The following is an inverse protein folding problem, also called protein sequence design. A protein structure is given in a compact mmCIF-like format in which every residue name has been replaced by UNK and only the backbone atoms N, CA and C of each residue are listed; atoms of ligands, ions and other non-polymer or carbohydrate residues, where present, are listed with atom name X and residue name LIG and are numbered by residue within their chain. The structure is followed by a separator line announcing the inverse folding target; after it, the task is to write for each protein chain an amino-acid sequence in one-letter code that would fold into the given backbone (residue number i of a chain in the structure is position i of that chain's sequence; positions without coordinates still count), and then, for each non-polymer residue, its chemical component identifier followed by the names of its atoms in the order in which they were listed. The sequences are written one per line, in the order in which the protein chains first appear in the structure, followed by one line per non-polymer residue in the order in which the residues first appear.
data_IF_359460763458
#
_entry.id   IF_359460763458
#
_cell.length_a   1.000
_cell.length_b   1.000
_cell.length_c   1.000
_cell.angle_alpha   90.00
_cell.angle_beta   90.00
_cell.angle_gamma   90.00
#
_symmetry.space_group_name_H-M   'P 1'
#
loop_
_entity.id
_entity.type
_entity.pdbx_description
1 polymer ?
#
# COMPACT_ATOMS: atom_id res chain seq x y z
N UNK A 1 -86.68 -16.11 -15.69
CA UNK A 1 -85.59 -16.75 -14.95
C UNK A 1 -84.45 -15.79 -15.40
N UNK A 2 -83.90 -14.82 -14.07
CA UNK A 2 -82.92 -13.66 -14.12
C UNK A 2 -81.67 -14.14 -13.61
N UNK A 3 -80.72 -14.79 -13.59
CA UNK A 3 -79.89 -15.42 -12.77
C UNK A 3 -78.91 -13.88 -12.59
N UNK A 4 -79.02 -13.16 -11.31
CA UNK A 4 -77.67 -12.42 -10.80
C UNK A 4 -76.34 -12.92 -10.74
N UNK A 5 -75.13 -12.26 -11.25
CA UNK A 5 -74.18 -12.63 -11.18
C UNK A 5 -72.94 -11.72 -10.25
N UNK A 6 -72.98 -11.75 -8.96
CA UNK A 6 -72.22 -11.25 -7.88
C UNK A 6 -70.80 -11.32 -8.32
N UNK A 7 -69.90 -10.25 -8.63
CA UNK A 7 -68.85 -9.82 -8.80
C UNK A 7 -68.52 -9.43 -7.29
N UNK A 8 -67.46 -10.45 -7.15
CA UNK A 8 -66.76 -10.48 -5.28
C UNK A 8 -65.44 -9.52 -5.71
N UNK A 9 -65.29 -8.39 -5.97
CA UNK A 9 -63.70 -7.91 -5.84
C UNK A 9 -63.07 -7.70 -4.59
N UNK A 10 -61.67 -9.40 -5.09
CA UNK A 10 -60.66 -8.56 -3.83
C UNK A 10 -59.51 -7.75 -3.93
N UNK A 11 -59.77 -7.04 -2.95
CA UNK A 11 -58.85 -5.61 -2.78
C UNK A 11 -57.44 -6.43 -2.52
N UNK A 12 -56.66 -6.89 -3.62
CA UNK A 12 -55.27 -7.05 -2.81
C UNK A 12 -54.56 -5.78 -2.80
N UNK A 13 -54.17 -5.38 -1.46
CA UNK A 13 -53.39 -4.14 -1.08
C UNK A 13 -51.63 -5.22 -0.97
N UNK A 14 -51.23 -4.76 -2.03
CA UNK A 14 -49.88 -4.48 -1.91
C UNK A 14 -48.90 -3.51 -1.32
N UNK A 15 -48.98 -4.26 0.04
CA UNK A 15 -47.93 -3.43 0.93
C UNK A 15 -46.35 -3.23 0.51
N UNK A 16 -46.55 -2.08 -0.50
CA UNK A 16 -44.95 -1.68 -0.48
C UNK A 16 -43.81 -1.43 0.78
N UNK A 17 -43.31 -2.64 1.29
CA UNK A 17 -42.40 -2.27 2.51
C UNK A 17 -41.23 -1.70 1.33
N UNK A 18 -40.86 -0.48 1.57
CA UNK A 18 -39.68 0.38 1.21
C UNK A 18 -38.39 -0.46 2.07
N UNK A 19 -37.79 -1.19 1.39
CA UNK A 19 -36.36 -1.91 1.82
C UNK A 19 -35.18 -0.60 1.98
N UNK A 20 -35.45 0.27 3.00
CA UNK A 20 -34.21 1.69 2.99
C UNK A 20 -32.99 0.61 2.83
N UNK A 21 -32.26 1.13 1.76
CA UNK A 21 -30.67 1.25 1.94
C UNK A 21 -30.07 1.09 3.09
N UNK A 22 -29.27 0.20 3.71
CA UNK A 22 -27.94 0.37 4.29
C UNK A 22 -27.66 1.93 4.28
N UNK A 23 -27.76 2.76 4.88
CA UNK A 23 -27.06 4.07 4.82
C UNK A 23 -25.30 3.73 4.65
N UNK A 24 -24.72 3.71 3.66
CA UNK A 24 -23.53 3.75 3.55
C UNK A 24 -22.71 4.73 4.78
N UNK A 25 -21.64 4.52 5.85
CA UNK A 25 -21.30 5.71 6.21
C UNK A 25 -20.56 6.43 6.08
N UNK A 26 -20.50 7.61 6.17
CA UNK A 26 -20.68 8.83 4.80
C UNK A 26 -18.86 8.75 5.63
N UNK A 27 -17.43 8.81 4.96
CA UNK A 27 -16.24 9.14 5.04
C UNK A 27 -16.46 10.46 5.56
N UNK A 28 -15.99 10.22 6.80
CA UNK A 28 -15.66 11.95 7.57
C UNK A 28 -15.03 12.65 6.85
N UNK A 29 -14.88 14.10 6.43
CA UNK A 29 -13.82 14.50 5.40
C UNK A 29 -12.81 14.59 6.53
N UNK A 30 -11.88 14.40 5.73
CA UNK A 30 -10.27 14.65 6.82
C UNK A 30 -10.17 16.09 7.14
N UNK A 31 -9.64 16.83 8.17
CA UNK A 31 -9.48 18.03 7.90
C UNK A 31 -8.26 18.85 6.68
N UNK A 32 -8.61 19.78 6.44
CA UNK A 32 -7.69 20.28 5.12
C UNK A 32 -6.32 20.46 5.27
N UNK A 33 -5.83 20.31 6.60
CA UNK A 33 -4.61 20.41 7.01
C UNK A 33 -3.97 18.78 6.28
N UNK A 34 -4.88 17.87 6.26
CA UNK A 34 -4.19 16.73 5.73
C UNK A 34 -4.24 16.74 3.58
N UNK A 35 -4.73 17.35 3.13
CA UNK A 35 -4.77 17.83 1.54
C UNK A 35 -3.19 18.06 1.15
N UNK A 36 -2.50 16.78 0.06
CA UNK A 36 -1.79 17.52 -0.54
C UNK A 36 -1.44 18.34 -0.68
N UNK A 37 -0.44 19.31 -1.18
CA UNK A 37 0.02 20.51 -1.51
C UNK A 37 0.86 20.29 -2.98
N UNK A 38 0.50 20.84 -4.02
CA UNK A 38 0.58 20.45 -5.83
C UNK A 38 0.97 22.07 -6.01
N UNK A 39 2.02 22.20 -6.40
CA UNK A 39 2.46 23.72 -7.36
C UNK A 39 1.37 24.00 -8.43
N UNK A 40 0.80 25.67 -8.05
CA UNK A 40 0.06 26.15 -8.60
C UNK A 40 0.43 25.63 -10.48
N UNK A 41 -0.46 25.35 -11.27
CA UNK A 41 -0.30 24.85 -12.86
C UNK A 41 0.50 23.65 -12.71
N UNK A 42 0.42 22.62 -11.99
CA UNK A 42 1.30 21.31 -12.03
C UNK A 42 0.64 20.78 -13.03
N UNK A 43 0.77 19.86 -14.51
CA UNK A 43 0.39 18.98 -14.79
C UNK A 43 -0.40 17.77 -13.85
N UNK A 44 -1.34 16.88 -14.09
CA UNK A 44 -1.79 15.78 -13.73
C UNK A 44 -0.22 14.92 -13.30
N UNK A 45 0.12 14.48 -14.19
CA UNK A 45 1.55 13.77 -13.64
C UNK A 45 2.68 14.29 -12.79
N UNK A 46 2.81 15.48 -13.21
CA UNK A 46 3.43 16.30 -12.01
C UNK A 46 2.85 16.19 -10.51
N UNK A 47 1.91 16.36 -10.90
CA UNK A 47 0.91 16.20 -9.27
C UNK A 47 0.83 14.49 -8.27
N UNK A 48 1.04 13.95 -9.66
CA UNK A 48 1.28 11.99 -8.80
C UNK A 48 2.20 12.35 -7.99
N UNK A 49 3.43 12.39 -8.89
CA UNK A 49 4.91 12.99 -8.45
C UNK A 49 5.22 13.46 -6.94
N UNK A 50 4.47 14.70 -6.70
CA UNK A 50 4.61 15.28 -5.51
C UNK A 50 3.71 15.14 -4.71
N UNK A 51 2.33 14.71 -4.91
CA UNK A 51 1.86 14.18 -3.59
C UNK A 51 2.27 12.66 -3.42
N UNK A 52 3.24 11.72 -4.14
CA UNK A 52 3.36 10.65 -3.44
C UNK A 52 5.05 11.07 -2.45
N UNK A 53 5.66 11.90 -3.07
CA UNK A 53 6.98 12.37 -2.50
C UNK A 53 6.66 13.09 -1.31
N UNK A 54 5.28 13.83 -0.97
CA UNK A 54 4.77 14.18 0.21
C UNK A 54 4.39 13.10 1.05
N UNK A 55 3.56 11.90 0.44
CA UNK A 55 3.60 10.95 1.72
C UNK A 55 4.71 10.13 2.11
N UNK A 56 5.45 9.98 1.03
CA UNK A 56 6.89 9.51 1.58
C UNK A 56 7.57 10.18 2.46
N UNK A 57 7.81 12.01 2.51
CA UNK A 57 8.27 12.28 3.73
C UNK A 57 7.42 12.35 5.06
N UNK A 58 6.24 11.62 4.82
CA UNK A 58 5.24 11.97 5.74
C UNK A 58 5.56 11.10 6.84
N UNK A 59 5.63 9.62 6.02
CA UNK A 59 5.82 8.78 6.60
C UNK A 59 7.68 8.56 7.10
N UNK A 60 8.13 9.60 7.22
CA UNK A 60 9.63 9.37 7.73
C UNK A 60 10.95 9.38 7.00
N UNK A 61 10.79 9.49 5.39
CA UNK A 61 11.50 9.18 4.45
C UNK A 61 12.09 7.88 4.45
N UNK A 62 11.88 6.86 4.46
CA UNK A 62 12.44 5.64 4.20
C UNK A 62 12.66 5.50 3.31
N UNK A 63 13.79 4.69 2.43
CA UNK A 63 14.95 4.53 1.09
C UNK A 63 14.85 2.82 1.75
N UNK A 64 14.01 2.22 0.56
CA UNK A 64 15.11 0.84 0.37
C UNK A 64 15.94 0.56 -0.71
N UNK A 65 16.64 -0.21 -1.08
CA UNK A 65 17.68 -0.14 -2.15
C UNK A 65 17.74 -1.69 -2.02
N UNK A 66 17.11 -1.72 -3.90
CA UNK A 66 16.56 -3.05 -4.48
C UNK A 66 17.88 -3.36 -5.61
N UNK A 67 18.62 -3.95 -5.19
CA UNK A 67 19.93 -3.90 -5.92
C UNK A 67 19.76 -5.80 -6.58
N UNK A 68 20.86 -6.36 -7.20
CA UNK A 68 20.77 -7.70 -7.75
C UNK A 68 19.97 -8.92 -7.12
N UNK A 69 21.33 -8.63 -5.69
CA UNK A 69 21.75 -9.76 -4.87
C UNK A 69 20.73 -9.43 -3.89
N UNK A 70 20.52 -8.27 -3.15
CA UNK A 70 20.20 -7.75 -1.98
C UNK A 70 19.21 -6.69 -1.57
N UNK A 71 18.55 -6.81 -0.85
CA UNK A 71 17.61 -5.76 -0.44
C UNK A 71 18.22 -4.71 0.95
N UNK A 72 18.32 -3.45 1.15
CA UNK A 72 19.26 -3.02 1.84
C UNK A 72 18.11 -1.19 2.55
N UNK A 73 18.05 -1.42 3.61
CA UNK A 73 16.98 0.25 4.22
C UNK A 73 17.90 1.21 4.70
N UNK A 74 17.48 2.28 3.82
CA UNK A 74 18.58 3.45 4.21
C UNK A 74 17.84 4.24 4.81
N UNK A 75 17.50 4.55 5.69
CA UNK A 75 16.90 5.81 6.73
C UNK A 75 17.59 7.42 6.23
N UNK A 76 16.75 7.84 5.16
CA UNK A 76 17.38 9.30 5.75
C UNK A 76 16.19 10.18 6.40
N UNK A 77 16.80 10.22 7.87
CA UNK A 77 15.57 10.74 8.66
C UNK A 77 16.69 12.26 8.81
N UNK A 78 15.92 13.43 8.67
CA UNK A 78 16.12 14.91 9.43
C UNK A 78 15.10 14.79 9.92
N UNK A 79 14.38 14.09 10.34
CA UNK A 79 12.86 14.54 11.02
C UNK A 79 13.30 13.57 12.35
N UNK A 80 13.93 13.72 13.94
CA UNK A 80 13.79 12.98 15.25
C UNK A 80 12.59 12.22 15.15
N UNK A 81 12.39 11.29 15.50
CA UNK A 81 11.70 9.67 15.25
C UNK A 81 10.39 10.67 16.45
N UNK A 82 8.82 10.74 15.96
CA UNK A 82 8.41 11.25 16.88
C UNK A 82 8.40 10.67 18.34
N UNK A 83 8.35 11.15 19.02
CA UNK A 83 8.53 11.35 20.69
C UNK A 83 7.43 10.31 20.64
N UNK A 84 7.80 8.99 20.79
CA UNK A 84 7.03 8.29 21.34
C UNK A 84 6.12 8.36 22.97
N UNK A 85 4.78 9.28 22.62
CA UNK A 85 4.06 9.16 23.94
C UNK A 85 4.48 8.38 25.34
N UNK A 86 4.50 8.56 26.36
CA UNK A 86 5.29 7.69 27.07
C UNK A 86 3.90 6.74 27.29
N UNK A 87 4.49 5.69 28.10
CA UNK A 87 3.40 4.51 27.96
C UNK A 87 2.42 4.69 28.63
N UNK A 88 1.04 4.46 28.45
CA UNK A 88 -0.24 4.85 29.24
C UNK A 88 0.55 4.19 30.78
N UNK A 89 -0.03 5.15 31.86
CA UNK A 89 0.59 4.30 33.15
C UNK A 89 -0.43 3.42 32.94
N UNK A 90 0.11 2.20 33.66
CA UNK A 90 -0.46 0.93 33.84
C UNK A 90 -1.33 0.98 34.53
N UNK A 91 -2.35 0.42 34.54
CA UNK A 91 -3.70 0.23 35.31
C UNK A 91 -3.27 -1.10 36.56
N UNK A 92 -3.50 -0.98 37.68
CA UNK A 92 -3.08 -1.84 38.31
C UNK A 92 -3.92 -3.16 38.23
N UNK A 93 -3.45 -4.06 37.61
CA UNK A 93 -3.79 -5.32 37.34
C UNK A 93 -4.14 -5.98 39.09
N UNK A 94 -5.34 -6.66 39.06
CA UNK A 94 -6.25 -6.43 40.64
C UNK A 94 -5.12 -7.90 40.85
N UNK A 95 -4.06 -8.44 41.64
CA UNK A 95 -3.42 -9.20 41.94
C UNK A 95 -4.14 -10.56 42.51
N UNK A 96 -4.06 -11.47 42.03
CA UNK A 96 -4.59 -13.17 42.16
C UNK A 96 -3.79 -13.57 43.65
N UNK A 97 -4.33 -13.47 44.45
CA UNK A 97 -3.81 -14.17 45.59
C UNK A 97 -2.86 -15.57 45.52
N UNK A 98 -1.32 -15.24 45.28
CA UNK A 98 -0.89 -16.36 45.06
C UNK A 98 -0.33 -17.80 46.36
N UNK A 99 -0.17 -18.88 46.36
CA UNK A 99 0.10 -19.95 47.12
C UNK A 99 1.75 -19.63 46.97
N UNK A 100 2.36 -19.80 47.82
CA UNK A 100 3.47 -19.48 47.95
C UNK A 100 4.65 -20.91 47.16
N UNK A 101 5.41 -20.94 46.18
CA UNK A 101 5.91 -22.46 46.12
C UNK A 101 7.67 -21.90 46.27
N UNK A 102 8.43 -22.46 47.26
CA UNK A 102 9.82 -22.44 47.35
C UNK A 102 10.74 -22.57 46.04
N UNK A 103 11.89 -21.59 46.33
CA UNK A 103 13.17 -21.59 45.56
C UNK A 103 13.57 -22.40 44.80
N UNK A 104 13.99 -22.12 43.51
CA UNK A 104 15.20 -22.40 42.61
C UNK A 104 16.57 -21.45 42.66
N UNK A 105 17.55 -21.90 42.71
CA UNK A 105 18.38 -20.72 43.06
C UNK A 105 19.20 -20.57 41.16
N UNK A 106 19.21 -19.47 41.35
CA UNK A 106 20.18 -18.71 40.18
C UNK A 106 21.28 -19.29 39.11
N UNK A 107 21.33 -19.82 38.23
CA UNK A 107 22.26 -19.82 37.44
C UNK A 107 22.92 -19.02 36.74
N UNK A 108 24.55 -18.82 36.94
CA UNK A 108 25.52 -17.90 36.15
C UNK A 108 25.31 -18.35 34.97
N UNK A 109 25.28 -16.51 34.23
CA UNK A 109 25.45 -16.28 33.24
C UNK A 109 26.85 -16.67 32.83
N UNK A 110 27.04 -17.64 32.05
CA UNK A 110 28.67 -17.60 31.34
C UNK A 110 28.35 -16.76 30.20
N UNK A 111 29.56 -15.39 29.78
CA UNK A 111 29.72 -15.19 29.13
C UNK A 111 30.81 -15.89 27.55
N UNK A 112 29.52 -16.12 26.77
CA UNK A 112 30.25 -17.47 25.48
C UNK A 112 30.41 -15.89 24.19
N UNK A 113 31.45 -16.09 24.36
CA UNK A 113 32.19 -15.53 23.10
C UNK A 113 31.72 -16.50 21.60
N UNK A 114 30.86 -15.33 20.72
CA UNK A 114 30.93 -15.73 19.91
C UNK A 114 31.54 -15.21 18.69
N UNK A 115 32.50 -16.42 18.29
CA UNK A 115 32.86 -16.00 17.14
C UNK A 115 32.08 -16.27 16.17
N UNK A 116 32.34 -14.94 15.32
CA UNK A 116 31.87 -14.28 14.43
C UNK A 116 32.48 -15.15 12.62
N UNK A 117 31.49 -16.63 12.61
CA UNK A 117 31.46 -17.02 10.52
C UNK A 117 30.97 -15.49 9.95
N UNK A 118 32.02 -15.22 9.24
CA UNK A 118 31.86 -15.00 8.15
C UNK A 118 30.58 -14.41 7.26
N UNK A 119 29.60 -14.65 7.99
CA UNK A 119 28.53 -14.20 7.46
C UNK A 119 28.03 -12.21 7.44
N UNK A 120 28.03 -11.84 6.18
CA UNK A 120 27.78 -10.30 6.41
C UNK A 120 26.28 -9.94 7.46
N UNK A 121 26.82 -8.86 7.98
CA UNK A 121 26.07 -8.40 9.39
C UNK A 121 24.57 -8.39 8.66
N UNK A 122 23.94 -8.89 9.97
CA UNK A 122 22.05 -8.72 9.19
C UNK A 122 21.99 -7.40 8.32
N UNK A 123 21.35 -7.34 7.41
CA UNK A 123 20.95 -6.31 6.70
C UNK A 123 19.75 -5.04 7.53
N UNK A 124 20.67 -3.93 8.05
CA UNK A 124 19.78 -3.22 8.92
C UNK A 124 18.21 -3.17 8.36
N UNK A 125 17.41 -3.40 9.77
CA UNK A 125 15.76 -4.04 9.65
C UNK A 125 15.30 -2.48 9.32
N UNK A 126 14.76 -2.72 8.02
CA UNK A 126 13.81 -1.38 7.55
C UNK A 126 12.97 -0.53 8.31
N UNK A 127 13.18 0.54 9.34
CA UNK A 127 12.12 1.19 10.23
C UNK A 127 11.62 0.25 11.37
N UNK A 128 11.93 -0.52 11.67
CA UNK A 128 11.40 -1.24 12.87
C UNK A 128 11.59 -1.13 14.50
N UNK A 129 10.58 -0.95 15.20
CA UNK A 129 10.38 -1.39 16.35
C UNK A 129 11.06 -2.65 17.03
N UNK A 130 12.09 -2.27 18.52
CA UNK A 130 12.58 -3.29 18.93
C UNK A 130 11.42 -4.66 18.84
N UNK A 131 10.08 -4.82 19.18
CA UNK A 131 9.06 -5.51 18.65
C UNK A 131 9.04 -6.15 17.08
N UNK A 132 9.45 -5.82 16.25
CA UNK A 132 9.90 -6.10 15.33
C UNK A 132 8.47 -5.70 14.56
N UNK A 133 7.55 -4.64 14.68
CA UNK A 133 6.37 -3.68 14.25
C UNK A 133 6.97 -2.82 13.80
N UNK A 134 6.66 -2.21 12.48
CA UNK A 134 6.91 -0.94 11.10
C UNK A 134 5.95 -0.30 11.65
N UNK A 135 6.10 1.18 10.94
CA UNK A 135 5.79 2.38 10.77
C UNK A 135 4.45 2.38 10.87
N UNK A 136 3.95 1.40 10.50
CA UNK A 136 2.06 1.27 10.09
C UNK A 136 1.16 1.06 11.47
N UNK A 137 2.15 0.82 13.06
CA UNK A 137 1.73 0.25 13.71
C UNK A 137 1.94 1.66 14.69
N UNK A 138 2.70 2.62 14.51
CA UNK A 138 2.67 4.24 15.30
C UNK A 138 1.07 4.22 14.70
N UNK A 139 0.73 5.45 15.73
CA UNK A 139 -0.35 6.09 15.78
C UNK A 139 -1.36 6.74 14.58
N UNK A 140 0.28 7.49 14.04
CA UNK A 140 0.33 8.37 12.93
C UNK A 140 0.49 7.10 11.77
N UNK A 141 1.00 6.36 11.69
CA UNK A 141 0.93 5.54 10.38
C UNK A 141 -0.09 4.68 10.09
N UNK A 142 -1.09 4.41 11.14
CA UNK A 142 -2.12 3.66 11.46
C UNK A 142 -3.01 4.76 10.43
N UNK A 143 -3.20 5.53 11.40
CA UNK A 143 -4.15 6.52 10.75
C UNK A 143 -3.89 6.93 9.54
N UNK A 144 -2.33 7.11 8.58
CA UNK A 144 -2.39 7.54 7.78
C UNK A 144 -2.98 6.07 6.65
N UNK A 145 -2.96 5.21 6.75
CA UNK A 145 -3.02 3.81 6.28
C UNK A 145 -4.37 3.84 6.34
N UNK A 146 -5.47 3.68 7.63
CA UNK A 146 -6.82 4.18 7.06
C UNK A 146 -7.31 5.20 5.97
N UNK A 147 -6.66 6.04 6.06
CA UNK A 147 -6.76 7.33 5.13
C UNK A 147 -6.95 6.91 3.85
N UNK A 148 -5.76 5.83 3.63
CA UNK A 148 -5.80 5.52 1.93
C UNK A 148 -6.81 4.52 1.67
N UNK A 149 -7.20 3.21 2.84
CA UNK A 149 -8.18 2.45 2.78
C UNK A 149 -10.02 3.52 2.13
N UNK A 150 -10.48 4.69 3.16
CA UNK A 150 -11.37 5.43 2.38
C UNK A 150 -11.71 5.88 0.63
N UNK A 151 -10.49 5.40 0.68
CA UNK A 151 -11.03 5.46 -0.92
C UNK A 151 -11.65 4.60 -1.81
N UNK A 152 -11.69 3.48 -0.97
CA UNK A 152 -12.74 2.66 -1.69
C UNK A 152 -13.99 2.38 -0.14
N UNK A 153 -13.73 3.12 0.40
CA UNK A 153 -15.06 3.55 1.43
C UNK A 153 -14.76 2.39 2.54
N UNK A 154 -13.82 1.53 2.77
CA UNK A 154 -13.50 0.72 3.99
C UNK A 154 -12.70 1.96 4.83
N UNK A 155 -12.80 1.29 6.20
CA UNK A 155 -12.42 1.28 7.54
C UNK A 155 -11.72 0.75 8.39
N UNK A 156 -10.57 -0.19 8.15
CA UNK A 156 -10.41 -1.04 8.98
C UNK A 156 -9.61 -0.70 9.96
N UNK A 157 -10.04 -1.35 11.03
CA UNK A 157 -9.25 -0.90 12.44
C UNK A 157 -7.51 -1.31 12.27
N UNK A 158 -6.18 -0.29 13.15
CA UNK A 158 -5.12 -0.16 13.07
C UNK A 158 -4.92 -2.10 13.37
N UNK A 159 -5.25 -2.59 13.87
CA UNK A 159 -4.88 -3.77 14.46
C UNK A 159 -5.31 -4.89 13.01
N UNK A 160 -6.15 -4.75 11.97
CA UNK A 160 -6.04 -5.24 10.98
C UNK A 160 -4.90 -4.74 9.90
N UNK A 161 -4.64 -3.63 9.65
CA UNK A 161 -3.68 -2.88 8.97
C UNK A 161 -2.02 -3.57 9.39
N UNK A 162 -2.14 -3.27 10.61
CA UNK A 162 -0.67 -3.81 11.44
C UNK A 162 -0.21 -5.63 11.06
N UNK A 163 -1.81 -6.35 11.16
CA UNK A 163 -1.67 -7.82 11.17
C UNK A 163 -1.36 -8.28 9.79
N UNK A 164 -1.15 -7.06 8.70
CA UNK A 164 -1.04 -7.96 7.31
C UNK A 164 -2.25 -8.49 6.66
N UNK A 165 -3.41 -8.03 6.99
CA UNK A 165 -4.80 -8.77 6.97
C UNK A 165 -5.47 -7.83 5.94
N UNK A 166 -4.76 -6.47 5.91
CA UNK A 166 -5.56 -5.45 5.00
C UNK A 166 -4.49 -4.73 4.72
N UNK A 167 -3.57 -4.99 3.87
CA UNK A 167 -2.71 -4.99 2.79
C UNK A 167 -2.90 -3.45 1.88
N UNK A 168 -2.16 -2.57 2.45
CA UNK A 168 -2.63 -0.96 2.21
C UNK A 168 -1.88 -0.47 0.64
N UNK A 169 -1.43 -1.01 0.12
CA UNK A 169 -0.30 -0.95 -0.75
C UNK A 169 -1.12 -0.41 -2.44
N UNK A 170 -2.33 -0.99 -2.65
CA UNK A 170 -3.05 -0.64 -3.56
C UNK A 170 -4.02 0.52 -3.43
N UNK A 171 -4.56 0.40 -2.39
CA UNK A 171 -5.49 1.82 -1.94
C UNK A 171 -4.29 2.74 -1.38
N UNK A 172 -3.13 3.02 -1.44
CA UNK A 172 -2.02 3.86 -1.43
C UNK A 172 -1.87 4.45 -2.72
N UNK A 173 -1.95 4.06 -3.60
CA UNK A 173 -1.67 3.91 -5.22
C UNK A 173 -2.84 4.67 -5.76
N UNK A 174 -4.36 4.67 -5.20
CA UNK A 174 -5.50 4.82 -5.55
C UNK A 174 -5.77 6.48 -5.06
N UNK A 175 -5.32 6.23 -3.83
CA UNK A 175 -5.49 7.46 -3.09
C UNK A 175 -4.49 8.73 -3.73
N UNK A 176 -3.21 8.46 -3.98
CA UNK A 176 -2.24 9.44 -4.72
C UNK A 176 -3.32 9.68 -5.75
N UNK A 177 -3.08 8.51 -7.01
CA UNK A 177 -3.98 9.03 -8.20
C UNK A 177 -5.24 10.34 -8.25
N UNK A 178 -6.12 9.80 -6.87
CA UNK A 178 -7.64 10.50 -6.82
C UNK A 178 -6.88 11.92 -6.43
N UNK A 179 -6.22 11.53 -5.77
CA UNK A 179 -5.45 13.70 -4.98
C UNK A 179 -4.91 14.28 -6.25
N UNK A 180 -4.25 13.74 -7.38
CA UNK A 180 -4.22 13.80 -8.39
C UNK A 180 -4.99 14.42 -9.08
N UNK A 181 -5.89 14.21 -8.92
CA UNK A 181 -7.29 14.83 -9.68
C UNK A 181 -7.91 13.89 -10.95
N UNK A 182 -7.18 12.54 -10.46
CA UNK A 182 -8.07 11.57 -11.80
C UNK A 182 -9.48 11.49 -11.30
N UNK A 183 -10.18 11.15 -12.26
CA UNK A 183 -11.62 10.81 -12.13
C UNK A 183 -11.66 9.15 -12.18
N UNK A 184 -12.95 8.54 -11.90
CA UNK A 184 -12.98 7.50 -12.20
C UNK A 184 -13.11 7.12 -14.09
N UNK A 185 -13.23 7.64 -14.41
CA UNK A 185 -13.21 7.71 -15.73
C UNK A 185 -11.88 7.07 -16.68
N UNK A 186 -11.07 7.54 -15.75
CA UNK A 186 -9.35 8.11 -15.99
C UNK A 186 -8.51 6.92 -15.29
N UNK A 187 -9.02 6.29 -13.97
CA UNK A 187 -8.59 5.70 -13.44
C UNK A 187 -9.39 4.74 -11.81
N UNK A 188 -8.91 3.37 -12.60
CA UNK A 188 -9.89 2.45 -11.66
C UNK A 188 -9.03 2.39 -10.20
N UNK A 189 -9.76 2.94 -9.49
CA UNK A 189 -9.73 2.73 -7.92
C UNK A 189 -10.20 1.26 -7.35
N UNK A 190 -9.07 0.64 -6.44
CA UNK A 190 -9.25 -0.55 -6.12
C UNK A 190 -8.42 -1.07 -4.84
N UNK A 191 -8.86 -2.28 -4.33
CA UNK A 191 -7.76 -2.95 -2.73
C UNK A 191 -6.68 -3.70 -3.70
N UNK A 192 -6.70 -3.89 -4.60
CA UNK A 192 -5.93 -4.64 -5.18
C UNK A 192 -4.97 -4.42 -6.21
N UNK A 193 -3.87 -4.65 -6.66
CA UNK A 193 -3.35 -3.89 -7.78
C UNK A 193 -3.49 -4.47 -9.04
N UNK A 194 -3.66 -6.07 -9.53
CA UNK A 194 -4.24 -5.99 -10.49
C UNK A 194 -5.62 -5.47 -11.01
N UNK A 195 -6.69 -5.03 -10.56
CA UNK A 195 -7.75 -4.19 -10.80
C UNK A 195 -7.66 -3.72 -12.07
N UNK A 196 -6.49 -2.68 -11.23
CA UNK A 196 -6.13 -0.94 -12.28
C UNK A 196 -5.21 -1.33 -13.38
N UNK A 197 -4.07 -2.74 -13.29
CA UNK A 197 -3.52 -3.06 -14.25
C UNK A 197 -4.45 -3.72 -15.11
N UNK A 198 -5.16 -4.42 -15.33
CA UNK A 198 -6.32 -5.25 -15.98
C UNK A 198 -7.06 -4.20 -16.91
N UNK A 199 -7.09 -3.54 -15.71
CA UNK A 199 -8.00 -2.24 -16.76
C UNK A 199 -7.25 -1.57 -17.46
N UNK A 200 -5.81 -0.82 -17.40
CA UNK A 200 -5.17 -0.57 -17.75
C UNK A 200 -4.77 -1.13 -19.20
N UNK A 201 -4.97 -2.70 -18.60
CA UNK A 201 -4.09 -3.51 -20.02
C UNK A 201 -5.75 -4.03 -21.02
N UNK A 202 -6.48 -4.00 -20.34
CA UNK A 202 -7.73 -4.35 -21.30
C UNK A 202 -8.57 -3.37 -21.81
N UNK A 203 -8.13 -1.98 -21.38
CA UNK A 203 -8.75 -0.60 -21.79
C UNK A 203 -10.53 -0.20 -21.59
N UNK A 204 -10.63 -0.94 -20.14
CA UNK A 204 -11.91 -1.04 -19.41
C UNK A 204 -12.92 0.09 -19.38
N UNK A 205 -11.92 1.70 -18.78
CA UNK A 205 -12.58 2.85 -18.53
C UNK A 205 -12.33 3.18 -19.70
N UNK A 206 -13.42 4.34 -20.01
CA UNK A 206 -13.64 5.42 -21.29
C UNK A 206 -12.72 6.22 -21.62
N UNK A 207 -11.77 6.49 -20.73
CA UNK A 207 -10.80 7.59 -20.81
C UNK A 207 -9.79 7.51 -19.79
N UNK A 208 -8.85 5.91 -20.09
CA UNK A 208 -8.02 5.05 -19.09
C UNK A 208 -6.79 6.47 -19.12
N UNK A 209 -5.94 6.51 -18.03
CA UNK A 209 -5.31 7.87 -17.91
C UNK A 209 -3.76 6.60 -18.32
N UNK A 210 -3.56 5.16 -18.03
CA UNK A 210 -2.56 4.19 -18.11
C UNK A 210 -3.04 3.86 -19.24
N UNK A 211 -1.66 3.21 -20.13
CA UNK A 211 -1.57 2.07 -20.85
C UNK A 211 -0.89 0.92 -20.32
N UNK A 212 0.00 -0.08 -20.62
CA UNK A 212 0.60 -1.45 -20.06
C UNK A 212 1.83 -1.29 -21.29
N UNK A 213 2.53 -1.25 -20.96
CA UNK A 213 4.44 -1.36 -21.50
C UNK A 213 4.71 -2.92 -20.46
N UNK A 214 4.69 -4.05 -21.66
CA UNK A 214 6.03 -5.13 -20.83
C UNK A 214 7.24 -4.75 -20.54
N UNK A 215 7.68 -4.89 -19.62
CA UNK A 215 9.48 -5.12 -19.74
C UNK A 215 10.47 -6.02 -20.63
N UNK A 216 11.55 -5.34 -20.91
CA UNK A 216 12.14 -4.71 -20.85
C UNK A 216 11.65 -3.16 -21.16
N UNK A 217 11.45 -2.19 -20.38
CA UNK A 217 10.87 -0.48 -20.63
C UNK A 217 11.68 0.48 -19.68
N UNK A 218 11.60 1.72 -20.16
CA UNK A 218 12.22 2.87 -19.69
C UNK A 218 11.19 3.66 -18.98
N UNK A 219 10.62 3.23 -17.11
CA UNK A 219 9.93 4.39 -16.94
C UNK A 219 10.11 5.58 -17.12
N UNK A 220 9.10 6.30 -16.51
CA UNK A 220 9.05 8.04 -16.50
C UNK A 220 8.92 8.63 -15.30
N UNK A 221 8.82 9.33 -14.54
CA UNK A 221 8.10 10.03 -12.98
C UNK A 221 6.76 10.26 -13.67
N UNK A 222 5.71 10.05 -13.20
CA UNK A 222 4.58 9.39 -13.24
C UNK A 222 4.10 8.16 -13.58
N UNK A 223 5.02 7.14 -14.30
CA UNK A 223 4.39 5.70 -14.47
C UNK A 223 4.63 5.16 -13.38
N UNK A 224 3.74 4.41 -13.49
CA UNK A 224 3.89 2.75 -12.45
C UNK A 224 4.82 1.56 -13.18
N UNK A 225 5.80 1.55 -11.80
CA UNK A 225 5.86 -0.09 -11.92
C UNK A 225 5.40 -1.15 -11.61
N UNK A 226 5.09 -2.47 -11.97
CA UNK A 226 4.29 -3.32 -11.26
C UNK A 226 5.20 -4.89 -11.61
N UNK A 227 5.08 -5.46 -10.25
CA UNK A 227 5.81 -7.02 -10.37
C UNK A 227 4.71 -7.76 -9.73
N UNK A 228 4.63 -9.32 -10.02
CA UNK A 228 4.02 -10.57 -9.24
C UNK A 228 4.36 -10.51 -7.89
N UNK A 229 4.10 -11.18 -6.97
CA UNK A 229 4.12 -11.25 -5.48
C UNK A 229 3.60 -12.77 -4.76
N UNK A 230 4.24 -12.92 -3.51
CA UNK A 230 3.93 -14.03 -3.27
C UNK A 230 3.97 -15.09 -4.42
N UNK A 231 3.01 -16.47 -4.70
CA UNK A 231 2.74 -17.32 -5.18
C UNK A 231 2.98 -16.63 -6.90
N UNK A 232 2.73 -15.71 -6.91
CA UNK A 232 2.68 -15.24 -8.54
C UNK A 232 3.86 -14.15 -8.80
N UNK A 233 4.94 -14.51 -7.91
CA UNK A 233 6.03 -13.83 -7.95
C UNK A 233 6.38 -13.75 -9.74
N UNK A 234 6.73 -14.82 -10.13
CA UNK A 234 7.40 -15.01 -11.29
C UNK A 234 6.69 -15.21 -12.21
N UNK A 235 5.76 -14.48 -12.32
CA UNK A 235 4.30 -14.12 -13.33
C UNK A 235 5.21 -13.32 -14.47
N UNK A 236 5.27 -14.18 -15.39
CA UNK A 236 5.76 -14.06 -16.89
C UNK A 236 4.88 -13.41 -18.46
N UNK A 237 3.91 -13.48 -18.19
CA UNK A 237 3.00 -13.37 -18.89
C UNK A 237 1.82 -12.34 -18.48
N UNK A 238 1.61 -11.35 -18.67
CA UNK A 238 0.99 -10.03 -18.52
C UNK A 238 -0.54 -10.39 -19.27
N UNK A 239 -0.63 -10.90 -19.81
CA UNK A 239 -2.33 -12.04 -19.97
C UNK A 239 -2.45 -12.64 -18.37
N UNK A 240 -2.05 -13.47 -18.20
CA UNK A 240 -2.75 -14.10 -16.92
C UNK A 240 -2.87 -13.51 -15.69
N UNK A 241 -2.58 -12.10 -15.45
CA UNK A 241 -2.80 -11.39 -14.85
C UNK A 241 -4.77 -11.39 -14.60
N UNK A 242 -5.28 -12.04 -13.26
CA UNK A 242 -6.67 -11.81 -12.91
C UNK A 242 -7.41 -10.61 -12.48
N UNK A 243 -8.00 -9.98 -12.60
CA UNK A 243 -8.67 -9.00 -12.32
C UNK A 243 -9.31 -9.66 -10.68
N UNK A 244 -8.60 -8.62 -9.69
CA UNK A 244 -8.47 -8.15 -8.18
C UNK A 244 -8.41 -10.22 -7.69
N UNK A 245 -7.47 -10.34 -8.29
CA UNK A 245 -7.01 -12.17 -7.94
C UNK A 245 -5.43 -12.46 -7.73
N UNK A 246 -4.58 -11.29 -8.73
CA UNK A 246 -3.38 -12.09 -8.77
C UNK A 246 -2.33 -11.36 -8.14
N UNK A 247 -2.34 -11.62 -7.29
CA UNK A 247 -1.34 -10.93 -5.94
C UNK A 247 0.05 -9.93 -6.79
N UNK A 248 -0.13 -8.86 -6.63
CA UNK A 248 0.88 -7.90 -7.50
C UNK A 248 1.12 -7.08 -6.28
N UNK A 249 2.38 -5.67 -6.29
CA UNK A 249 2.76 -5.20 -5.90
C UNK A 249 3.24 -3.90 -7.48
N UNK A 250 2.70 -2.82 -6.75
CA UNK A 250 3.16 -1.38 -7.52
C UNK A 250 3.66 -0.10 -7.03
N UNK A 251 4.74 0.50 -7.92
CA UNK A 251 5.16 1.62 -6.92
C UNK A 251 5.15 2.71 -8.05
N UNK A 252 4.93 3.88 -7.61
CA UNK A 252 4.76 5.49 -8.28
C UNK A 252 6.63 5.63 -8.57
N UNK A 253 6.62 5.88 -9.89
CA UNK A 253 8.33 6.42 -10.41
C UNK A 253 8.01 8.04 -10.52
N UNK A 254 9.00 8.16 -9.42
CA UNK A 254 9.13 9.49 -9.08
C UNK A 254 10.60 10.18 -9.58
N UNK A 255 11.60 8.97 -9.85
CA UNK A 255 12.69 9.91 -10.77
C UNK A 255 13.40 8.84 -11.47
N UNK A 256 14.13 9.10 -12.62
CA UNK A 256 15.17 8.06 -12.95
C UNK A 256 16.43 8.71 -13.28
N UNK A 257 17.91 7.76 -12.96
CA UNK A 257 18.88 8.69 -12.96
C UNK A 257 19.55 7.67 -13.97
N UNK A 258 19.69 8.08 -15.37
CA UNK A 258 20.23 7.02 -16.24
C UNK A 258 21.62 7.09 -15.98
N UNK A 259 22.35 8.26 -15.30
CA UNK A 259 23.95 8.13 -15.22
C UNK A 259 24.53 7.09 -13.70
N UNK A 260 23.63 7.30 -12.93
CA UNK A 260 23.77 6.01 -12.07
C UNK A 260 23.13 4.74 -12.23
N UNK A 261 22.03 4.78 -13.68
CA UNK A 261 21.58 3.38 -13.68
C UNK A 261 19.96 3.18 -12.48
N UNK A 262 19.48 4.13 -11.93
CA UNK A 262 18.77 3.68 -10.59
C UNK A 262 17.17 4.47 -10.88
N UNK A 263 15.83 3.99 -11.16
CA UNK A 263 14.79 4.14 -11.05
C UNK A 263 14.67 4.65 -9.16
N UNK A 264 13.56 5.85 -8.82
CA UNK A 264 13.73 6.06 -7.98
C UNK A 264 11.83 5.71 -8.08
N UNK A 265 11.10 5.08 -7.28
CA UNK A 265 9.45 4.44 -7.19
C UNK A 265 9.15 4.94 -5.48
N UNK A 266 8.14 4.88 -5.39
CA UNK A 266 7.56 5.12 -4.21
C UNK A 266 6.01 3.98 -3.81
N UNK A 267 6.56 3.26 -3.03
CA UNK A 267 5.20 2.32 -2.48
C UNK A 267 4.36 2.34 -1.54
N UNK A 268 3.39 2.15 -1.18
CA UNK A 268 2.87 1.58 0.35
C UNK A 268 2.65 0.61 0.58
N UNK A 269 3.16 0.19 1.65
CA UNK A 269 3.25 -1.02 2.36
C UNK A 269 4.90 -1.61 2.33
N UNK A 270 5.53 -1.21 1.82
CA UNK A 270 6.79 -1.15 1.55
C UNK A 270 7.93 -1.33 2.70
N UNK A 271 8.11 -2.34 3.58
CA UNK A 271 8.58 -2.35 4.75
C UNK A 271 7.84 -1.89 5.78
N UNK A 272 6.29 -1.88 5.87
CA UNK A 272 5.26 -1.64 6.64
C UNK A 272 5.27 0.39 6.48
N UNK A 273 6.01 0.69 5.55
CA UNK A 273 5.84 1.73 5.53
C UNK A 273 5.74 2.75 4.07
N UNK A 274 5.08 3.89 3.77
CA UNK A 274 5.43 4.63 2.20
C UNK A 274 6.99 4.48 2.29
N UNK A 275 7.55 3.45 1.18
CA UNK A 275 9.04 3.93 0.90
C UNK A 275 9.36 4.33 -0.55
N UNK A 276 10.61 4.96 -0.52
CA UNK A 276 11.02 5.35 -1.83
C UNK A 276 11.81 3.92 -1.97
N UNK A 277 12.00 3.13 -3.33
CA UNK A 277 12.17 2.24 -3.98
C UNK A 277 13.70 2.74 -4.57
N UNK A 278 14.97 2.57 -4.37
CA UNK A 278 16.27 2.97 -4.99
C UNK A 278 16.36 1.57 -6.06
N UNK A 279 15.83 1.60 -7.71
CA UNK A 279 16.01 0.40 -8.55
C UNK A 279 16.91 0.35 -9.35
N UNK A 280 18.00 -0.60 -9.20
CA UNK A 280 18.96 -0.73 -10.37
C UNK A 280 18.54 -1.34 -11.42
N UNK A 281 18.68 -0.57 -12.35
CA UNK A 281 18.40 -0.72 -13.93
C UNK A 281 19.39 -2.05 -14.57
N UNK A 282 18.23 -2.88 -15.19
CA UNK A 282 19.47 -3.66 -16.21
C UNK A 282 20.70 -3.66 -17.23
N UNK A 283 21.06 -4.55 -17.34
CA UNK A 283 22.56 -3.93 -18.49
C UNK A 283 21.83 -3.40 -19.56
N UNK A 284 20.76 -3.44 -19.90
CA UNK A 284 20.68 -2.61 -21.33
C UNK A 284 20.21 -1.05 -20.95
N UNK A 285 20.51 -0.81 -19.52
CA UNK A 285 20.07 0.40 -18.88
C UNK A 285 18.25 0.93 -19.09
N UNK A 286 17.70 -0.48 -18.88
CA UNK A 286 16.35 -0.43 -18.66
C UNK A 286 15.61 -1.38 -17.35
N UNK A 287 14.56 -0.99 -16.98
CA UNK A 287 13.82 -1.68 -16.10
C UNK A 287 13.42 -3.26 -17.00
N UNK A 288 13.89 -4.30 -16.08
CA UNK A 288 13.63 -5.75 -16.19
C UNK A 288 13.41 -6.48 -15.57
N UNK A 289 12.80 -7.34 -15.64
CA UNK A 289 12.13 -8.61 -14.63
C UNK A 289 13.59 -9.45 -14.16
N UNK A 290 14.58 -9.30 -14.58
CA UNK A 290 16.22 -10.30 -14.24
C UNK A 290 16.55 -9.70 -13.20
N UNK A 291 17.37 -8.05 -12.75
CA UNK A 291 17.87 -7.31 -11.97
C UNK A 291 17.86 -7.32 -10.60
N UNK A 292 16.61 -7.82 -10.60
CA UNK A 292 15.93 -7.39 -8.84
C UNK A 292 15.32 -8.97 -8.79
N UNK A 293 16.36 -10.33 -8.41
CA UNK A 293 15.26 -11.57 -7.94
C UNK A 293 14.22 -11.28 -6.97
N UNK A 294 14.38 -10.50 -5.73
CA UNK A 294 13.06 -10.01 -4.78
C UNK A 294 12.06 -9.63 -5.03
N UNK A 295 12.31 -8.45 -6.28
CA UNK A 295 10.93 -8.05 -7.03
C UNK A 295 11.56 -8.20 -9.13
N UNK A 296 11.06 -9.35 -9.20
CA UNK A 296 11.27 -9.02 -10.50
C UNK A 296 9.98 -8.61 -11.33
N UNK A 297 10.27 -7.24 -11.45
CA UNK A 297 9.31 -6.11 -12.23
C UNK A 297 8.75 -6.87 -13.83
N UNK A 298 7.44 -6.70 -13.82
CA UNK A 298 6.68 -7.25 -15.04
C UNK A 298 6.21 -6.32 -15.95
N UNK A 299 6.00 -5.14 -15.53
CA UNK A 299 5.73 -4.33 -16.69
C UNK A 299 5.77 -2.79 -15.89
N UNK A 300 5.54 -1.84 -16.87
CA UNK A 300 4.96 -0.68 -16.58
C UNK A 300 3.58 -0.25 -16.67
N UNK A 301 3.17 0.41 -16.21
CA UNK A 301 1.91 1.58 -16.39
C UNK A 301 2.12 2.67 -16.65
N UNK A 302 2.22 3.04 -18.22
CA UNK A 302 2.14 4.29 -19.05
C UNK A 302 1.37 5.05 -18.46
N UNK A 303 1.92 6.54 -17.77
CA UNK A 303 0.70 7.27 -17.83
C UNK A 303 0.95 8.43 -19.19
N UNK A 304 -0.44 8.56 -19.85
CA UNK A 304 -0.59 9.13 -21.02
C UNK A 304 -1.08 10.45 -20.78
N UNK A 305 -0.98 10.93 -19.47
CA UNK A 305 -1.22 12.29 -18.75
C UNK A 305 -0.15 13.57 -19.49
N UNK A 306 -0.19 15.04 -19.70
CA UNK A 306 0.18 15.66 -19.88
C UNK A 306 0.65 16.55 -18.54
#
# INVERSE_FOLDING_TARGET
MRAACVAVALALLSACTTVSEPVRPQARALPDTERPVTRPGATPRERIVEIATQEWTRWGGQVVRLGRDDTSCVTYSPVPAPELPAPLPEIPEAQPLSPAVAGVPAAATTDTESKTNGNPPPVASCLSFPDGTGMEATPLGCSLARRYWSIVGEAPGCRQVTQGSWAWSAVFISWVLRKAGLDERQFLTGQSHSMYVVDARDGILPRPAFHIEPVPAMPRPGDIICAGRGRDRYLEDIAEIGFGTTPMHCDIVVGVDPATRVVRAIGGNVQQSVSMEEIELGDSGRLDGITNSHMPWLLVMRNDLQ
#
